data_IF_925835085673
#
_entry.id   IF_925835085673
#
_cell.length_a   1.000
_cell.length_b   1.000
_cell.length_c   1.000
_cell.angle_alpha   90.00
_cell.angle_beta   90.00
_cell.angle_gamma   90.00
#
_symmetry.space_group_name_H-M   'P 1'
#
loop_
_entity.id
_entity.type
_entity.pdbx_description
1 polymer ?
#
# COMPACT_ATOMS: atom_id res chain seq x y z
N UNK A 1 -54.41 -11.24 -29.90
CA UNK A 1 -54.51 -11.67 -28.12
C UNK A 1 -54.01 -13.07 -28.40
N UNK A 2 -53.54 -13.48 -27.31
CA UNK A 2 -52.33 -13.03 -26.64
C UNK A 2 -50.78 -13.29 -26.55
N UNK A 3 -50.42 -12.72 -27.69
CA UNK A 3 -49.01 -12.90 -26.97
C UNK A 3 -47.80 -12.35 -26.30
N UNK A 4 -48.13 -10.86 -26.09
CA UNK A 4 -47.44 -10.37 -25.31
C UNK A 4 -47.19 -10.46 -23.77
N UNK A 5 -48.46 -11.06 -23.20
CA UNK A 5 -48.66 -11.22 -21.59
C UNK A 5 -47.75 -12.62 -21.16
N UNK A 6 -47.58 -13.87 -22.17
CA UNK A 6 -46.29 -14.24 -21.73
C UNK A 6 -45.30 -14.52 -21.64
N UNK A 7 -44.79 -13.18 -22.70
CA UNK A 7 -43.28 -12.82 -22.72
C UNK A 7 -42.77 -11.79 -21.34
N UNK A 8 -44.02 -11.37 -21.11
CA UNK A 8 -43.79 -10.48 -19.66
C UNK A 8 -43.09 -11.13 -18.31
N UNK A 9 -44.46 -12.54 -18.22
CA UNK A 9 -44.27 -13.38 -17.34
C UNK A 9 -43.00 -14.29 -17.37
N UNK A 10 -42.53 -14.27 -18.16
CA UNK A 10 -41.29 -15.15 -18.10
C UNK A 10 -39.49 -14.42 -18.29
N UNK A 11 -40.43 -12.94 -18.83
CA UNK A 11 -39.08 -11.98 -18.13
C UNK A 11 -38.77 -11.88 -17.14
N UNK A 12 -40.38 -11.62 -16.18
CA UNK A 12 -40.04 -11.87 -14.88
C UNK A 12 -39.69 -12.74 -13.92
N UNK A 13 -39.62 -14.55 -13.91
CA UNK A 13 -39.61 -15.14 -13.88
C UNK A 13 -38.03 -15.56 -13.74
N UNK A 14 -37.38 -15.15 -15.13
CA UNK A 14 -36.26 -14.79 -15.48
C UNK A 14 -35.02 -13.96 -14.36
N UNK A 15 -35.63 -12.82 -14.39
CA UNK A 15 -35.01 -12.02 -13.25
C UNK A 15 -35.34 -12.33 -11.96
N UNK A 16 -36.08 -12.48 -11.14
CA UNK A 16 -36.48 -13.18 -9.86
C UNK A 16 -35.36 -14.30 -10.01
N UNK A 17 -35.20 -15.50 -10.41
CA UNK A 17 -34.30 -16.46 -10.50
C UNK A 17 -32.60 -15.98 -10.88
N UNK A 18 -32.60 -15.27 -11.64
CA UNK A 18 -31.21 -14.71 -11.74
C UNK A 18 -30.84 -13.67 -9.87
N UNK A 19 -32.38 -12.70 -9.75
CA UNK A 19 -31.79 -12.45 -8.30
C UNK A 19 -31.13 -13.32 -7.09
N UNK A 20 -32.09 -14.56 -6.98
CA UNK A 20 -31.97 -15.36 -6.05
C UNK A 20 -31.06 -16.00 -6.31
N UNK A 21 -30.16 -16.51 -7.76
CA UNK A 21 -29.23 -16.70 -7.87
C UNK A 21 -28.02 -16.18 -7.56
N UNK A 22 -27.88 -14.73 -8.05
CA UNK A 22 -26.96 -13.41 -7.55
C UNK A 22 -27.07 -13.56 -5.88
N UNK A 23 -28.16 -13.63 -5.58
CA UNK A 23 -28.07 -13.57 -3.82
C UNK A 23 -27.91 -14.52 -3.09
N UNK A 24 -27.39 -15.69 -3.95
CA UNK A 24 -27.10 -16.95 -3.96
C UNK A 24 -25.62 -17.05 -3.37
N UNK A 25 -25.63 -16.46 -4.70
CA UNK A 25 -23.71 -16.35 -4.62
C UNK A 25 -23.25 -14.99 -4.01
N UNK A 26 -23.81 -14.10 -3.44
CA UNK A 26 -23.31 -13.20 -2.75
C UNK A 26 -23.43 -13.28 -1.04
N UNK A 27 -24.30 -14.38 -0.74
CA UNK A 27 -24.40 -15.20 0.61
C UNK A 27 -23.19 -16.58 0.06
N UNK A 28 -23.10 -16.75 -0.49
CA UNK A 28 -21.45 -17.34 -0.97
C UNK A 28 -20.12 -16.92 -0.92
N UNK A 29 -20.12 -15.44 -0.67
CA UNK A 29 -19.01 -14.85 -0.48
C UNK A 29 -19.19 -13.91 1.01
N UNK A 30 -20.34 -14.71 2.07
CA UNK A 30 -19.77 -15.18 3.25
C UNK A 30 -18.48 -15.98 3.18
N UNK A 31 -17.33 -14.79 3.55
CA UNK A 31 -16.26 -15.62 4.08
C UNK A 31 -16.32 -17.06 4.89
N UNK A 32 -16.54 -18.06 4.27
CA UNK A 32 -16.73 -19.53 5.11
C UNK A 32 -15.31 -19.36 5.94
N UNK A 33 -15.14 -18.79 6.99
CA UNK A 33 -14.80 -18.82 8.43
C UNK A 33 -14.95 -20.30 9.06
N UNK A 34 -14.81 -21.19 8.28
CA UNK A 34 -14.97 -22.48 8.39
C UNK A 34 -14.42 -23.16 8.14
N UNK A 35 -13.30 -23.54 9.39
CA UNK A 35 -12.12 -24.13 9.54
C UNK A 35 -10.83 -23.24 10.17
N UNK A 36 -11.49 -21.84 11.10
CA UNK A 36 -11.09 -21.41 11.65
C UNK A 36 -10.95 -22.04 13.30
N UNK A 37 -10.43 -23.17 13.83
CA UNK A 37 -10.24 -23.82 14.43
C UNK A 37 -10.08 -22.95 15.95
N UNK A 38 -10.12 -23.47 17.28
CA UNK A 38 -10.27 -22.12 18.44
C UNK A 38 -9.17 -21.22 17.85
N UNK A 39 -8.06 -21.86 17.25
CA UNK A 39 -6.94 -20.36 16.77
C UNK A 39 -7.81 -19.22 16.24
N UNK A 40 -8.73 -19.27 15.66
CA UNK A 40 -9.46 -18.45 14.62
C UNK A 40 -10.36 -17.62 15.05
N UNK A 41 -10.99 -18.71 16.28
CA UNK A 41 -12.19 -17.57 17.62
C UNK A 41 -11.02 -16.58 18.23
N UNK A 42 -9.73 -17.17 18.79
CA UNK A 42 -8.73 -16.38 19.26
C UNK A 42 -8.53 -15.42 19.06
N UNK A 43 -8.41 -14.97 17.87
CA UNK A 43 -7.62 -13.87 16.80
C UNK A 43 -9.15 -13.01 16.77
N UNK A 44 -10.54 -13.48 16.84
CA UNK A 44 -11.43 -12.89 16.11
C UNK A 44 -11.47 -12.18 17.86
N UNK A 45 -11.77 -12.70 19.19
CA UNK A 45 -11.77 -12.11 20.35
C UNK A 45 -10.59 -11.41 20.68
N UNK A 46 -9.75 -11.51 20.16
CA UNK A 46 -8.56 -10.16 20.01
C UNK A 46 -8.39 -9.07 19.43
N UNK A 47 -9.03 -9.23 18.41
CA UNK A 47 -9.25 -8.28 17.18
C UNK A 47 -10.24 -7.34 17.66
N UNK A 48 -11.50 -7.88 18.04
CA UNK A 48 -12.36 -7.21 18.95
C UNK A 48 -11.99 -6.27 20.33
N UNK A 49 -11.32 -6.36 21.37
CA UNK A 49 -11.23 -6.41 21.97
C UNK A 49 -9.45 -5.02 22.09
N UNK A 50 -9.13 -5.30 20.95
CA UNK A 50 -7.94 -4.26 20.21
C UNK A 50 -8.95 -3.20 19.69
N UNK A 51 -9.76 -3.44 19.14
CA UNK A 51 -11.13 -2.11 18.61
C UNK A 51 -11.35 -1.32 19.65
N UNK A 52 -11.71 -2.09 20.42
CA UNK A 52 -12.66 -1.55 21.71
C UNK A 52 -11.68 -0.56 22.36
N UNK A 53 -10.55 -0.52 22.41
CA UNK A 53 -9.05 0.06 23.12
C UNK A 53 -9.32 1.47 21.98
N UNK A 54 -8.89 0.84 20.38
CA UNK A 54 -8.56 1.72 19.57
C UNK A 54 -9.83 2.85 19.35
N UNK A 55 -10.98 2.47 19.82
CA UNK A 55 -12.18 3.31 19.45
C UNK A 55 -12.24 4.22 20.87
N UNK A 56 -11.67 4.14 22.15
CA UNK A 56 -12.26 4.94 23.21
C UNK A 56 -11.11 5.76 22.62
N UNK A 57 -10.37 5.98 21.81
CA UNK A 57 -9.32 7.02 21.64
C UNK A 57 -9.79 8.07 21.24
N UNK A 58 -10.04 9.34 21.99
CA UNK A 58 -10.81 10.46 21.69
C UNK A 58 -10.06 11.79 21.47
N UNK A 59 -8.85 11.63 22.36
CA UNK A 59 -7.54 12.71 22.43
C UNK A 59 -6.33 11.81 22.71
N UNK A 60 -5.21 12.32 22.39
CA UNK A 60 -3.75 12.07 22.28
C UNK A 60 -3.78 11.89 23.96
N UNK A 61 -4.05 12.20 24.85
CA UNK A 61 -3.48 12.10 25.91
C UNK A 61 -4.48 10.66 26.47
N UNK A 62 -5.41 10.05 25.85
CA UNK A 62 -5.96 9.01 25.84
C UNK A 62 -4.93 7.49 25.46
N UNK A 63 -3.68 7.89 24.61
CA UNK A 63 -3.29 6.85 23.73
C UNK A 63 -2.51 5.89 25.11
N UNK A 64 -1.74 6.11 26.08
CA UNK A 64 -1.05 5.53 26.94
C UNK A 64 -1.99 4.55 27.85
N UNK A 65 -3.28 5.03 28.25
CA UNK A 65 -4.22 4.31 29.47
C UNK A 65 -4.97 3.01 28.28
N UNK A 66 -4.98 3.36 26.82
CA UNK A 66 -5.51 1.97 25.73
C UNK A 66 -4.51 1.66 25.35
N UNK A 67 -2.69 1.53 25.64
CA UNK A 67 -2.15 0.63 25.45
C UNK A 67 -1.26 1.20 24.87
N UNK A 68 -1.43 2.52 23.72
CA UNK A 68 -0.76 2.74 22.68
C UNK A 68 0.78 3.36 23.22
N UNK A 69 1.61 3.22 22.79
CA UNK A 69 3.21 4.21 22.79
C UNK A 69 3.00 5.35 21.85
N UNK A 70 3.16 6.00 22.37
CA UNK A 70 3.15 7.80 20.86
C UNK A 70 4.80 7.31 20.50
N UNK A 71 4.88 7.88 19.16
CA UNK A 71 6.31 7.84 18.69
C UNK A 71 6.58 9.13 19.00
N UNK A 72 7.01 10.14 19.63
CA UNK A 72 7.62 11.28 19.81
C UNK A 72 8.22 12.03 19.46
N UNK A 73 9.17 11.28 18.70
CA UNK A 73 10.18 11.73 17.25
C UNK A 73 8.98 11.78 16.01
N UNK A 74 8.24 11.51 16.20
CA UNK A 74 7.20 11.46 14.70
C UNK A 74 5.39 12.35 15.09
N UNK A 75 5.87 13.50 15.67
CA UNK A 75 4.87 14.49 16.03
C UNK A 75 5.14 15.97 14.61
N UNK A 76 4.05 16.27 14.19
CA UNK A 76 4.49 16.57 13.21
C UNK A 76 3.60 17.92 12.98
N UNK A 77 3.37 19.57 12.78
CA UNK A 77 2.58 20.60 12.16
C UNK A 77 1.76 20.22 10.53
N UNK A 78 1.13 19.86 10.41
CA UNK A 78 0.23 19.76 8.66
C UNK A 78 -0.38 20.68 8.66
N UNK A 79 -0.74 21.09 7.14
CA UNK A 79 -1.78 22.11 6.73
C UNK A 79 -3.02 21.18 6.48
N UNK A 80 -3.88 21.02 6.55
CA UNK A 80 -5.31 20.45 6.51
C UNK A 80 -5.74 21.36 4.97
N UNK A 81 -4.86 22.68 4.46
CA UNK A 81 -5.64 23.47 3.32
C UNK A 81 -5.21 22.91 2.13
N UNK A 82 -5.91 22.94 1.25
CA UNK A 82 -5.31 23.20 -0.38
C UNK A 82 -4.33 24.03 -0.59
N UNK A 83 -3.90 23.51 -1.09
CA UNK A 83 -2.24 24.43 -1.87
C UNK A 83 -2.99 25.32 -3.13
N UNK A 84 -3.06 26.80 -2.93
CA UNK A 84 -2.97 27.96 -3.21
C UNK A 84 -2.77 27.53 -4.85
N UNK A 85 -3.98 27.63 -6.13
CA UNK A 85 -3.54 27.62 -6.97
C UNK A 85 -2.25 28.41 -7.85
N UNK A 86 -2.47 29.50 -7.70
CA UNK A 86 -0.90 30.37 -7.24
C UNK A 86 -0.40 30.81 -6.26
N UNK A 87 0.79 30.86 -6.42
CA UNK A 87 1.57 31.58 -4.73
C UNK A 87 1.73 33.03 -5.10
N UNK A 88 0.35 33.29 -5.12
CA UNK A 88 -0.11 35.15 -4.63
C UNK A 88 0.49 34.76 -2.85
N UNK A 89 0.98 35.87 -3.14
CA UNK A 89 2.20 36.67 -1.93
C UNK A 89 1.00 36.86 -1.23
N UNK A 90 0.44 36.18 -0.19
CA UNK A 90 -0.98 36.81 0.64
C UNK A 90 -0.60 36.26 2.27
N UNK A 91 -0.48 37.05 2.85
CA UNK A 91 -0.49 36.87 4.36
C UNK A 91 -1.63 36.39 4.46
N UNK A 92 -2.52 35.68 4.01
CA UNK A 92 -3.61 35.29 4.70
C UNK A 92 -3.56 34.19 5.46
N UNK A 93 -4.22 34.18 6.82
CA UNK A 93 -4.53 33.23 7.72
C UNK A 93 -3.88 31.51 7.35
N UNK A 94 -2.77 31.29 7.85
CA UNK A 94 -2.95 29.86 7.28
C UNK A 94 -3.98 29.24 8.82
N UNK A 95 -4.92 28.22 7.95
CA UNK A 95 -5.94 28.20 8.20
C UNK A 95 -5.44 26.55 9.55
N UNK A 96 -6.30 26.33 10.52
CA UNK A 96 -6.22 25.75 11.48
C UNK A 96 -5.39 24.53 11.73
N UNK A 97 -4.25 24.95 12.41
CA UNK A 97 -2.86 24.10 12.35
C UNK A 97 -3.18 22.89 13.27
N UNK A 98 -3.11 21.35 11.70
CA UNK A 98 -3.59 19.90 12.71
C UNK A 98 -2.15 19.45 13.20
N UNK A 99 -2.31 18.65 13.52
CA UNK A 99 -1.12 17.24 14.18
C UNK A 99 -1.18 16.23 13.62
N UNK A 100 0.09 16.05 12.92
CA UNK A 100 -0.06 14.31 12.78
C UNK A 100 0.77 13.95 14.13
N UNK A 101 0.15 12.24 14.53
CA UNK A 101 0.94 11.60 15.15
C UNK A 101 0.52 10.44 15.03
N UNK A 102 1.93 9.52 15.29
CA UNK A 102 1.92 8.31 15.10
C UNK A 102 2.17 7.41 16.75
N UNK A 103 1.47 6.40 16.70
CA UNK A 103 1.46 5.28 17.93
C UNK A 103 1.63 4.18 17.62
N UNK A 104 2.53 3.18 18.43
CA UNK A 104 2.06 1.43 18.37
C UNK A 104 1.51 0.78 19.21
N UNK A 105 0.23 0.15 19.52
CA UNK A 105 -0.08 -0.54 19.99
C UNK A 105 1.13 -1.66 20.66
N UNK A 106 0.91 -1.70 22.13
CA UNK A 106 2.24 -1.85 22.71
C UNK A 106 2.40 -3.50 23.05
N UNK A 107 1.14 -4.17 22.92
CA UNK A 107 0.44 -5.90 22.77
C UNK A 107 0.96 -6.37 20.90
N UNK A 108 0.29 -5.68 20.40
CA UNK A 108 0.23 -6.24 18.93
C UNK A 108 1.00 -5.86 17.79
N UNK A 109 2.01 -4.21 18.24
CA UNK A 109 2.63 -3.82 17.47
C UNK A 109 2.57 -3.66 16.16
N UNK A 110 0.93 -2.86 16.16
CA UNK A 110 -0.33 -2.29 15.27
C UNK A 110 0.49 -0.72 15.20
N UNK A 111 1.05 -0.15 13.86
CA UNK A 111 0.65 1.32 13.55
C UNK A 111 -0.36 1.94 13.44
N UNK A 112 -0.43 2.96 14.28
CA UNK A 112 -1.90 3.64 14.39
C UNK A 112 -1.45 5.17 13.87
N UNK A 113 -2.44 5.98 13.24
CA UNK A 113 -2.09 7.34 13.01
C UNK A 113 -3.19 8.06 13.70
N UNK A 114 -2.61 9.52 14.13
CA UNK A 114 -3.82 10.34 14.41
C UNK A 114 -3.40 11.57 13.82
N UNK A 115 -4.80 11.89 13.45
CA UNK A 115 -4.90 13.87 13.20
C UNK A 115 -5.20 14.35 14.41
N UNK A 116 -4.76 15.35 14.66
CA UNK A 116 -5.25 16.18 15.91
C UNK A 116 -5.13 17.39 16.11
N UNK A 117 -6.17 18.15 16.76
CA UNK A 117 -6.23 19.57 16.95
C UNK A 117 -5.61 20.32 17.62
N UNK A 118 -5.16 21.65 18.07
CA UNK A 118 -4.16 22.14 18.97
C UNK A 118 -4.02 21.85 20.33
N UNK A 119 -5.80 21.13 20.43
CA UNK A 119 -6.47 20.89 21.76
C UNK A 119 -5.52 19.44 22.09
N UNK A 120 -5.37 18.96 21.24
CA UNK A 120 -5.04 17.50 20.58
C UNK A 120 -6.47 16.26 20.98
N UNK A 121 -7.16 17.21 20.65
CA UNK A 121 -8.78 16.32 20.26
C UNK A 121 -8.36 15.74 18.54
N UNK A 122 -8.72 14.34 18.78
CA UNK A 122 -8.76 13.57 17.42
C UNK A 122 -9.64 14.45 16.39
N UNK A 123 -9.34 14.28 15.25
CA UNK A 123 -10.16 14.71 13.83
C UNK A 123 -9.92 13.58 13.21
N UNK A 124 -8.93 12.73 13.07
CA UNK A 124 -8.92 11.45 12.45
C UNK A 124 -8.15 10.24 12.63
N UNK A 125 -8.07 9.30 12.98
CA UNK A 125 -7.43 8.22 13.38
C UNK A 125 -7.55 6.86 12.15
N UNK A 126 -6.32 6.13 11.83
CA UNK A 126 -6.61 4.93 11.24
C UNK A 126 -5.48 4.10 11.97
N UNK A 127 -5.96 2.42 11.68
CA UNK A 127 -4.77 1.64 11.80
C UNK A 127 -4.63 0.54 10.57
N UNK A 128 -5.70 1.19 9.49
CA UNK A 128 -5.56 0.31 8.43
C UNK A 128 -4.58 1.13 7.58
N UNK A 129 -3.09 0.52 7.71
CA UNK A 129 -2.17 0.87 6.92
C UNK A 129 -1.76 -1.02 6.61
N UNK A 130 -0.69 -0.50 5.52
CA UNK A 130 -0.48 -1.65 5.10
C UNK A 130 0.58 -2.21 5.57
N UNK A 131 1.44 -1.95 6.76
CA UNK A 131 2.34 -2.27 7.55
C UNK A 131 1.58 -3.00 9.02
N UNK A 132 0.06 -2.75 8.80
CA UNK A 132 -0.59 -4.04 9.60
C UNK A 132 -1.00 -5.42 8.98
N UNK A 133 -0.69 -5.75 8.18
CA UNK A 133 -1.05 -6.59 7.17
C UNK A 133 0.18 -7.77 6.54
N UNK A 134 1.27 -7.33 7.04
CA UNK A 134 2.55 -7.75 6.92
C UNK A 134 2.31 -9.69 7.19
N UNK A 135 1.64 -9.93 8.43
CA UNK A 135 1.61 -10.91 8.55
C UNK A 135 -0.63 -11.32 8.59
N UNK A 136 -0.81 -12.00 7.61
CA UNK A 136 -1.83 -12.36 7.26
C UNK A 136 -2.84 -13.56 8.58
N UNK A 137 -3.89 -12.67 9.08
CA UNK A 137 -4.47 -14.14 9.98
C UNK A 137 -3.82 -13.58 11.28
N UNK A 138 -2.85 -13.08 11.43
CA UNK A 138 -2.08 -12.44 12.97
C UNK A 138 -3.01 -11.13 13.66
N UNK A 139 -2.89 -10.87 14.78
CA UNK A 139 -2.93 -9.36 15.98
C UNK A 139 -1.58 -9.33 15.52
N UNK A 140 -0.62 -10.16 15.78
CA UNK A 140 0.53 -9.25 16.16
C UNK A 140 1.76 -9.06 14.80
N UNK A 141 2.12 -7.68 14.81
CA UNK A 141 2.54 -7.09 13.14
C UNK A 141 4.02 -7.04 13.31
N UNK A 142 4.88 -7.64 12.29
CA UNK A 142 6.71 -7.02 12.63
C UNK A 142 6.91 -5.36 12.51
N UNK A 143 5.91 -4.71 13.16
CA UNK A 143 6.23 -3.29 12.98
C UNK A 143 7.06 -3.17 14.01
N UNK A 144 8.16 -2.09 13.82
CA UNK A 144 9.29 -1.83 14.36
C UNK A 144 9.34 -0.30 14.71
N UNK A 145 9.20 0.56 13.73
CA UNK A 145 9.10 1.65 13.83
C UNK A 145 8.37 2.46 12.75
N UNK A 146 8.07 3.64 12.48
CA UNK A 146 7.84 4.57 11.37
C UNK A 146 9.14 5.17 11.08
N UNK A 147 9.84 4.91 9.61
CA UNK A 147 11.27 5.57 9.35
C UNK A 147 10.91 6.82 8.86
N UNK A 148 9.84 7.59 7.74
CA UNK A 148 9.77 8.31 6.93
C UNK A 148 7.63 8.61 7.07
N UNK A 149 8.04 9.73 7.54
CA UNK A 149 6.61 10.64 7.54
C UNK A 149 7.11 11.81 6.35
N UNK A 150 6.08 12.13 5.00
CA UNK A 150 5.82 13.20 4.02
C UNK A 150 4.76 13.58 4.12
N UNK A 151 4.55 15.08 4.14
CA UNK A 151 3.29 15.62 3.56
C UNK A 151 3.32 16.19 2.46
N UNK A 152 2.77 16.00 1.49
CA UNK A 152 2.56 16.21 0.03
C UNK A 152 1.30 16.11 -0.66
N UNK A 153 1.15 16.75 -2.26
CA UNK A 153 0.12 16.64 -3.04
C UNK A 153 0.61 15.60 -3.45
N UNK A 154 0.08 14.13 -3.60
CA UNK A 154 0.52 12.83 -4.13
C UNK A 154 -0.49 12.84 -5.24
N UNK A 155 -1.64 12.98 -5.63
CA UNK A 155 -2.12 12.73 -6.70
C UNK A 155 -2.85 13.73 -7.49
N UNK A 156 -2.37 15.22 -7.36
CA UNK A 156 -2.25 16.57 -7.80
C UNK A 156 -3.68 16.83 -7.64
N UNK A 157 -4.50 16.57 -6.34
CA UNK A 157 -5.83 17.40 -6.04
C UNK A 157 -5.51 18.52 -5.43
N UNK A 158 -4.18 19.42 -4.91
CA UNK A 158 -3.89 19.81 -3.96
C UNK A 158 -4.25 19.86 -2.25
N UNK A 159 -4.62 18.81 -2.39
CA UNK A 159 -4.89 18.52 -0.81
C UNK A 159 -3.57 18.05 -0.27
N UNK A 160 -3.22 18.21 0.79
CA UNK A 160 -1.81 17.19 1.28
C UNK A 160 -2.30 15.76 1.88
N UNK A 161 -1.32 15.00 1.16
CA UNK A 161 -1.55 13.21 1.80
C UNK A 161 -0.11 13.07 2.50
N UNK A 162 -0.42 12.06 3.23
CA UNK A 162 0.49 11.95 3.89
C UNK A 162 1.03 10.69 3.48
N UNK A 163 2.42 10.56 3.20
CA UNK A 163 3.50 9.39 2.86
C UNK A 163 3.45 8.98 4.44
N UNK A 164 3.55 7.41 4.45
CA UNK A 164 4.49 7.10 5.23
C UNK A 164 5.23 5.56 4.95
N UNK A 165 6.68 5.61 5.31
CA UNK A 165 7.85 4.66 5.36
C UNK A 165 7.91 4.00 6.56
N UNK A 166 7.26 2.52 6.84
CA UNK A 166 7.38 1.82 8.46
C UNK A 166 8.18 0.76 7.99
N UNK A 167 9.41 0.89 8.89
CA UNK A 167 10.27 -0.53 9.17
C UNK A 167 9.60 -1.04 9.44
N UNK A 168 9.65 -2.39 8.85
CA UNK A 168 9.49 -3.90 9.59
C UNK A 168 10.71 -4.93 9.52
N UNK A 169 10.35 -5.53 10.76
CA UNK A 169 11.51 -6.57 11.41
C UNK A 169 11.12 -7.88 11.06
N UNK A 170 11.31 -8.63 10.31
CA UNK A 170 10.98 -10.48 9.84
C UNK A 170 11.73 -10.69 11.07
N UNK A 171 10.73 -11.27 12.03
CA UNK A 171 11.20 -12.00 12.89
C UNK A 171 10.60 -13.53 12.78
N UNK A 172 10.39 -14.41 12.04
CA UNK A 172 10.39 -15.90 11.33
C UNK A 172 11.00 -16.45 10.25
N UNK A 173 10.88 -17.21 9.86
CA UNK A 173 12.10 -18.03 9.07
C UNK A 173 13.11 -18.05 8.49
N UNK A 174 13.62 -18.31 7.78
CA UNK A 174 15.07 -18.46 6.98
C UNK A 174 15.80 -16.94 6.95
N UNK A 175 14.85 -15.87 6.88
CA UNK A 175 15.08 -14.40 7.12
C UNK A 175 15.07 -13.60 8.39
N UNK A 176 14.57 -14.48 9.39
CA UNK A 176 14.35 -14.26 10.46
C UNK A 176 15.95 -12.80 10.86
N UNK A 177 15.39 -11.57 11.26
CA UNK A 177 16.18 -10.65 11.44
C UNK A 177 16.70 -9.36 10.54
N UNK A 178 16.22 -10.29 9.11
CA UNK A 178 16.34 -8.96 8.08
C UNK A 178 15.12 -7.92 8.23
N UNK A 179 15.29 -6.64 8.09
CA UNK A 179 14.33 -5.30 7.90
C UNK A 179 14.18 -5.19 6.58
N UNK A 180 12.82 -4.38 6.56
CA UNK A 180 12.16 -4.31 5.03
C UNK A 180 11.49 -3.05 5.49
N UNK A 181 11.01 -2.37 4.30
CA UNK A 181 10.51 -1.03 4.64
C UNK A 181 9.20 -1.76 3.76
N UNK A 182 7.34 -0.86 4.12
CA UNK A 182 6.33 -0.70 4.07
C UNK A 182 6.23 0.37 3.45
N UNK A 183 5.78 0.76 2.60
CA UNK A 183 5.30 2.19 1.94
C UNK A 183 3.74 2.01 1.85
N UNK A 184 3.21 3.10 2.50
CA UNK A 184 1.84 3.39 2.30
C UNK A 184 1.57 5.15 1.92
N UNK A 185 0.41 5.39 1.66
CA UNK A 185 -0.49 6.82 1.11
C UNK A 185 -1.63 6.64 1.78
N UNK A 186 -1.87 7.73 2.90
CA UNK A 186 -3.12 8.76 3.52
C UNK A 186 -3.42 9.63 2.39
N UNK A 187 -4.44 9.45 1.10
CA UNK A 187 -4.84 10.44 0.59
C UNK A 187 -5.85 11.22 1.42
N UNK A 188 -5.73 12.17 0.89
CA UNK A 188 -6.77 13.19 1.75
C UNK A 188 -7.89 13.95 0.71
N UNK A 189 -9.23 13.88 0.94
CA UNK A 189 -10.21 14.86 0.06
C UNK A 189 -11.20 15.52 1.05
N UNK A 190 -10.89 17.08 0.93
CA UNK A 190 -11.54 17.71 1.80
C UNK A 190 -11.67 17.58 3.29
N UNK A 191 -10.54 17.12 3.65
CA UNK A 191 -10.04 16.90 5.30
C UNK A 191 -10.74 15.49 6.22
N UNK A 192 -10.64 14.56 5.11
CA UNK A 192 -11.44 13.22 5.77
C UNK A 192 -9.77 12.42 4.62
N UNK A 193 -9.58 11.34 5.11
CA UNK A 193 -8.23 10.66 5.00
C UNK A 193 -8.49 9.11 4.45
N UNK A 194 -8.29 9.02 3.13
CA UNK A 194 -8.19 7.36 3.14
C UNK A 194 -7.42 6.77 1.88
N UNK A 195 -7.15 5.43 2.15
CA UNK A 195 -6.41 4.71 1.96
C UNK A 195 -6.60 3.55 0.39
N UNK A 196 -5.68 3.81 -0.57
CA UNK A 196 -6.13 3.10 -1.51
C UNK A 196 -5.44 1.50 -1.91
N UNK A 197 -5.78 0.37 -1.28
CA UNK A 197 -4.86 -0.56 -1.01
C UNK A 197 -4.77 -1.08 -2.27
N UNK A 198 -4.63 -0.52 -3.99
CA UNK A 198 -4.51 -1.47 -4.91
C UNK A 198 -2.70 -0.53 -4.82
N UNK A 199 -2.48 0.80 -4.94
CA UNK A 199 -1.59 1.64 -4.85
C UNK A 199 -0.55 0.89 -3.79
N UNK A 200 -1.27 1.18 -2.42
CA UNK A 200 -0.39 0.70 -1.59
C UNK A 200 0.51 -1.21 -1.78
N UNK A 201 -0.24 -1.77 -2.30
CA UNK A 201 -0.29 -3.49 -2.95
C UNK A 201 1.22 -2.42 -4.08
N UNK A 202 0.96 -2.15 -4.88
CA UNK A 202 1.89 -1.30 -6.00
C UNK A 202 3.41 -0.94 -5.45
N UNK A 203 3.08 0.09 -4.42
CA UNK A 203 4.17 0.64 -3.93
C UNK A 203 5.13 -0.79 -3.14
N UNK A 204 4.79 -1.43 -2.42
CA UNK A 204 5.35 -2.35 -2.13
C UNK A 204 6.39 -3.78 -2.94
N UNK A 205 5.04 -4.30 -3.89
CA UNK A 205 5.20 -5.21 -5.10
C UNK A 205 6.76 -4.73 -5.83
N UNK A 206 6.28 -3.41 -6.07
CA UNK A 206 7.66 -3.17 -7.16
C UNK A 206 8.57 -1.82 -6.22
N UNK A 207 9.29 -2.42 -5.15
CA UNK A 207 9.80 -1.91 -4.48
C UNK A 207 9.94 0.06 -4.62
N UNK A 208 8.85 0.34 -4.46
CA UNK A 208 8.46 1.68 -4.63
C UNK A 208 8.73 2.56 -2.81
N UNK A 209 8.65 2.01 -2.25
CA UNK A 209 9.04 2.28 -0.67
C UNK A 209 10.08 2.81 0.10
N UNK A 210 11.41 2.61 -1.04
CA UNK A 210 12.67 3.48 -1.04
C UNK A 210 12.69 4.54 -0.13
N UNK A 211 11.61 5.58 -0.23
CA UNK A 211 12.11 6.94 0.26
C UNK A 211 10.77 7.38 -0.46
N UNK A 212 10.02 8.50 0.61
CA UNK A 212 9.14 9.27 -0.11
C UNK A 212 9.11 9.51 -1.47
N UNK A 213 10.08 10.09 -2.00
CA UNK A 213 10.67 10.39 -3.68
C UNK A 213 9.89 9.86 -4.42
N UNK A 214 10.23 8.30 -3.94
CA UNK A 214 10.24 7.03 -4.83
C UNK A 214 8.26 6.65 -4.96
N UNK A 215 7.69 6.85 -3.76
CA UNK A 215 6.50 7.06 -3.86
C UNK A 215 5.83 8.17 -4.47
N UNK A 216 5.73 9.34 -4.17
CA UNK A 216 5.74 10.17 -4.81
C UNK A 216 5.85 10.49 -6.75
N UNK A 217 7.00 9.89 -7.34
CA UNK A 217 7.06 9.70 -8.56
C UNK A 217 6.32 8.66 -9.24
N UNK A 218 5.62 7.69 -8.16
CA UNK A 218 5.17 6.25 -8.50
C UNK A 218 3.84 6.52 -9.26
N UNK A 219 3.47 7.37 -7.87
CA UNK A 219 1.76 7.56 -8.26
C UNK A 219 1.35 9.14 -8.56
N UNK A 220 2.21 10.34 -8.06
CA UNK A 220 2.11 11.27 -9.23
C UNK A 220 2.42 11.39 -10.91
N UNK A 221 3.98 10.80 -11.27
CA UNK A 221 4.10 10.84 -12.46
C UNK A 221 4.20 9.58 -12.62
N UNK A 222 3.40 8.39 -12.52
CA UNK A 222 2.97 7.62 -12.88
C UNK A 222 4.77 6.46 -13.55
N UNK A 223 5.75 6.92 -12.50
CA UNK A 223 7.10 6.65 -12.67
C UNK A 223 7.18 4.68 -12.09
N UNK A 224 6.73 3.89 -12.66
CA UNK A 224 6.74 2.71 -12.15
C UNK A 224 7.88 1.78 -12.54
N UNK A 225 8.69 0.71 -11.72
CA UNK A 225 9.36 -0.26 -12.16
C UNK A 225 8.43 -1.23 -12.12
N UNK A 226 7.54 -0.96 -12.51
CA UNK A 226 6.67 -2.74 -12.61
C UNK A 226 6.90 -3.06 -14.10
N UNK A 227 7.32 -2.42 -15.29
CA UNK A 227 7.67 -3.05 -16.29
C UNK A 227 9.24 -3.57 -16.41
N UNK A 228 10.08 -3.86 -15.08
CA UNK A 228 11.08 -3.87 -15.00
C UNK A 228 10.66 -5.59 -14.74
N UNK A 229 9.45 -6.00 -14.24
CA UNK A 229 8.95 -7.41 -13.45
C UNK A 229 7.99 -8.02 -15.00
N UNK A 230 7.30 -6.98 -15.24
CA UNK A 230 6.36 -7.61 -16.95
C UNK A 230 6.83 -7.46 -17.93
N UNK A 231 7.90 -6.76 -18.28
CA UNK A 231 8.20 -6.57 -19.93
C UNK A 231 8.38 -8.07 -20.70
N UNK A 232 8.12 -8.05 -21.57
CA UNK A 232 8.08 -9.31 -22.20
C UNK A 232 9.93 -9.53 -23.17
N UNK A 233 9.82 -8.85 -23.14
CA UNK A 233 11.15 -8.75 -24.17
C UNK A 233 11.69 -7.38 -24.13
N UNK A 234 13.29 -7.54 -24.90
CA UNK A 234 13.99 -6.55 -24.30
C UNK A 234 13.89 -4.99 -25.14
N UNK A 235 13.09 -5.49 -26.16
CA UNK A 235 12.71 -4.03 -26.90
C UNK A 235 11.62 -3.13 -25.55
N UNK A 236 10.72 -3.74 -24.97
CA UNK A 236 10.37 -3.30 -24.05
C UNK A 236 11.02 -2.43 -22.81
N UNK A 237 12.09 -3.09 -22.48
CA UNK A 237 12.85 -2.56 -21.23
C UNK A 237 13.44 -1.32 -22.24
N UNK A 238 13.74 -1.49 -23.30
CA UNK A 238 14.77 -0.78 -23.93
C UNK A 238 13.98 0.97 -24.37
N UNK A 239 12.53 0.64 -24.94
CA UNK A 239 11.41 2.00 -24.78
C UNK A 239 11.02 2.68 -23.19
N UNK A 240 11.33 1.81 -22.00
CA UNK A 240 11.07 2.15 -21.01
C UNK A 240 12.83 2.75 -20.54
N UNK A 241 13.62 2.98 -21.36
CA UNK A 241 15.03 3.77 -20.61
C UNK A 241 15.96 2.81 -19.71
N UNK A 242 15.18 1.53 -19.72
CA UNK A 242 16.73 0.22 -19.18
C UNK A 242 18.28 0.38 -20.11
N UNK A 243 18.62 0.88 -19.10
CA UNK A 243 20.02 1.06 -19.84
C UNK A 243 21.13 -0.33 -19.49
N UNK A 244 21.00 -1.26 -20.97
CA UNK A 244 21.46 -1.71 -20.95
C UNK A 244 23.40 -2.15 -20.54
N UNK A 245 24.43 -3.09 -19.54
CA UNK A 245 25.56 -2.81 -19.44
C UNK A 245 25.86 -3.71 -20.40
N UNK A 246 26.03 -3.27 -21.93
CA UNK A 246 26.96 -4.36 -23.12
C UNK A 246 27.91 -4.78 -23.08
N UNK A 247 29.16 -4.38 -22.55
CA UNK A 247 30.09 -4.73 -21.81
C UNK A 247 30.43 -6.16 -20.26
N UNK A 248 29.33 -6.17 -20.33
CA UNK A 248 29.11 -7.25 -18.99
C UNK A 248 28.06 -7.78 -20.07
N UNK A 249 26.96 -7.87 -20.57
CA UNK A 249 26.19 -8.67 -21.46
C UNK A 249 26.93 -10.12 -22.15
N UNK A 250 26.78 -10.93 -22.01
CA UNK A 250 27.37 -12.47 -22.63
C UNK A 250 26.10 -13.58 -23.36
N UNK A 251 26.60 -14.40 -23.81
CA UNK A 251 25.39 -15.58 -24.71
C UNK A 251 25.90 -17.07 -23.87
N UNK A 252 25.12 -17.60 -23.33
CA UNK A 252 25.41 -19.01 -22.49
C UNK A 252 24.33 -19.88 -23.42
N UNK A 253 24.97 -21.26 -23.55
CA UNK A 253 24.23 -21.98 -22.92
C UNK A 253 23.83 -22.69 -22.16
N UNK A 254 22.60 -23.11 -21.39
CA UNK A 254 21.90 -23.68 -20.47
C UNK A 254 21.71 -25.04 -20.50
N UNK A 255 21.73 -25.45 -19.56
CA UNK A 255 21.40 -27.14 -20.19
C UNK A 255 20.15 -27.62 -20.28
N UNK A 256 19.04 -26.84 -19.31
CA UNK A 256 17.50 -26.44 -18.97
C UNK A 256 16.67 -26.07 -20.45
N UNK A 257 17.81 -25.19 -20.47
CA UNK A 257 17.02 -23.74 -21.11
C UNK A 257 17.62 -23.26 -22.73
N UNK A 258 18.30 -23.95 -23.44
CA UNK A 258 19.13 -23.82 -24.22
C UNK A 258 19.93 -22.09 -24.23
N UNK A 259 19.96 -22.08 -25.24
CA UNK A 259 21.14 -20.95 -26.06
C UNK A 259 20.36 -19.58 -25.26
N UNK A 260 20.85 -18.76 -24.20
CA UNK A 260 19.80 -17.93 -23.60
C UNK A 260 21.49 -16.20 -23.34
N UNK A 261 20.96 -14.95 -24.40
CA UNK A 261 22.21 -14.03 -23.47
C UNK A 261 21.44 -13.61 -21.92
N UNK A 262 22.73 -13.27 -21.21
CA UNK A 262 22.42 -12.83 -20.08
C UNK A 262 22.55 -11.32 -20.38
N UNK A 263 21.55 -10.14 -19.89
CA UNK A 263 22.00 -9.00 -19.78
C UNK A 263 20.80 -8.34 -18.79
N UNK A 264 22.59 -8.10 -18.22
CA UNK A 264 22.66 -7.10 -17.26
C UNK A 264 22.63 -5.77 -17.28
N UNK A 265 21.66 -4.64 -16.89
CA UNK A 265 21.64 -3.55 -16.71
C UNK A 265 21.21 -2.77 -15.51
N UNK A 266 21.05 -1.32 -15.67
CA UNK A 266 19.88 -0.27 -14.76
C UNK A 266 19.12 0.54 -15.38
N UNK A 267 18.42 0.72 -14.31
CA UNK A 267 17.20 1.70 -14.64
C UNK A 267 17.18 2.48 -13.31
N UNK A 268 17.46 4.24 -14.02
CA UNK A 268 17.56 5.55 -13.41
C UNK A 268 16.04 5.56 -12.33
N UNK A 269 16.31 5.24 -11.34
CA UNK A 269 14.67 6.01 -9.96
C UNK A 269 15.27 7.32 -9.72
N UNK A 270 14.39 8.19 -9.15
CA UNK A 270 14.73 9.88 -8.69
C UNK A 270 15.80 9.49 -7.85
N UNK A 271 16.47 8.99 -6.89
CA UNK A 271 17.59 9.43 -5.96
C UNK A 271 18.56 7.67 -6.11
N UNK A 272 17.89 6.72 -6.96
CA UNK A 272 19.12 5.58 -6.73
C UNK A 272 18.49 4.67 -8.34
N UNK A 273 19.68 3.59 -8.54
CA UNK A 273 19.70 2.70 -9.72
C UNK A 273 18.54 1.22 -9.48
N UNK A 274 18.16 0.87 -10.30
CA UNK A 274 17.65 -0.04 -9.96
C UNK A 274 18.26 -1.35 -11.03
N UNK A 275 19.27 -1.82 -10.07
CA UNK A 275 19.90 -3.30 -11.09
C UNK A 275 19.47 -4.09 -11.13
N UNK A 276 19.15 -4.97 -13.06
CA UNK A 276 18.61 -6.24 -12.92
C UNK A 276 19.53 -6.93 -13.70
N UNK A 277 19.20 -8.00 -14.32
CA UNK A 277 19.76 -9.20 -14.57
C UNK A 277 18.59 -10.09 -15.71
N UNK A 278 19.16 -10.40 -17.11
CA UNK A 278 17.81 -10.98 -17.48
C UNK A 278 18.71 -12.16 -18.64
N UNK A 279 17.61 -12.96 -18.60
CA UNK A 279 17.96 -14.24 -19.70
C UNK A 279 17.11 -13.89 -21.08
N UNK A 280 17.40 -13.84 -22.11
CA UNK A 280 16.55 -13.38 -23.07
C UNK A 280 16.78 -14.30 -24.03
N UNK A 281 15.76 -14.68 -24.83
CA UNK A 281 16.49 -15.76 -26.14
C UNK A 281 16.83 -15.05 -27.46
N UNK A 282 16.69 -16.14 -28.40
CA UNK A 282 17.73 -15.80 -29.55
C UNK A 282 16.03 -14.78 -30.38
N UNK A 283 15.21 -14.50 -29.80
CA UNK A 283 14.08 -13.71 -30.62
C UNK A 283 13.53 -12.61 -29.48
N UNK A 284 14.84 -12.45 -28.35
CA UNK A 284 14.35 -11.12 -28.01
C UNK A 284 13.61 -11.64 -26.79
N UNK A 285 12.65 -12.52 -26.14
CA UNK A 285 12.01 -12.57 -25.34
C UNK A 285 12.85 -12.87 -24.22
N UNK A 286 11.85 -12.30 -23.21
CA UNK A 286 12.84 -12.31 -21.70
C UNK A 286 12.06 -13.52 -21.08
N UNK A 287 12.85 -14.48 -20.96
CA UNK A 287 12.83 -16.08 -20.06
C UNK A 287 12.79 -16.01 -18.94
N UNK A 288 13.60 -14.82 -18.45
CA UNK A 288 13.89 -14.82 -16.94
C UNK A 288 14.53 -13.14 -16.56
N UNK A 289 13.76 -12.67 -15.44
CA UNK A 289 14.84 -11.65 -14.70
C UNK A 289 14.99 -12.11 -12.75
N UNK A 290 15.91 -11.11 -12.58
CA UNK A 290 16.40 -11.71 -11.44
C UNK A 290 17.15 -10.09 -10.80
N UNK A 291 16.95 -9.52 -9.72
CA UNK A 291 17.04 -8.42 -9.10
C UNK A 291 17.99 -8.67 -7.97
N UNK A 292 19.29 -8.75 -7.95
CA UNK A 292 20.56 -9.03 -6.81
C UNK A 292 20.14 -8.44 -5.33
#
# INVERSE_FOLDING_TARGET
MPKHRKRRIMLSIVSIVLFVVLSAQLSAVSFSVTAAGEHGELVAEEYERYRERFDRIEKIGDLENQGFRLLEDQIFAMPLQKLPEEAVDTTEELGDEVWFYAALDTRYHRLAVFIADASGQILYKTDQLEANYCYLGEMRQPVKKLASVSFQDVDNDRDTDIILIVQCHNDRGDYQEESYKVGDVLFQDDGNFYRDYRISDKINRFDMNKNPACILNFVRDGRSTEFLYTAETLADLLNHNFNVIEEQSYTRNFEKLGKLKVVPGTYRMAEYDVFMIYLIDEQGNIVWSFQP
#
